data_IF_785896833511
#
_entry.id   IF_785896833511
#
_cell.length_a   1.000
_cell.length_b   1.000
_cell.length_c   1.000
_cell.angle_alpha   90.00
_cell.angle_beta   90.00
_cell.angle_gamma   90.00
#
_symmetry.space_group_name_H-M   'P 1'
#
loop_
_entity.id
_entity.type
_entity.pdbx_description
1 polymer ?
#
# COMPACT_ATOMS: atom_id res chain seq x y z
N UNK A 1 -8.59 24.50 62.46
CA UNK A 1 -7.60 25.10 61.24
C UNK A 1 -7.60 24.34 59.91
N UNK A 2 -7.81 24.80 58.91
CA UNK A 2 -8.36 24.27 57.71
C UNK A 2 -7.06 23.80 56.91
N UNK A 3 -6.82 22.55 56.51
CA UNK A 3 -5.51 22.28 55.74
C UNK A 3 -4.75 23.13 53.73
N UNK A 4 -4.41 23.73 54.03
CA UNK A 4 -3.89 24.57 52.50
C UNK A 4 -3.68 23.21 51.21
N UNK A 5 -5.07 23.60 50.56
CA UNK A 5 -5.26 22.93 49.30
C UNK A 5 -4.28 23.25 48.26
N UNK A 6 -3.15 22.06 48.03
CA UNK A 6 -2.16 21.59 47.04
C UNK A 6 -2.86 22.05 46.14
N UNK A 7 -2.30 23.29 44.90
CA UNK A 7 -2.44 23.02 43.40
C UNK A 7 -1.82 22.29 42.85
N UNK A 8 -2.87 21.39 42.26
CA UNK A 8 -2.31 20.17 41.51
C UNK A 8 -1.61 20.79 39.90
N UNK A 9 -0.64 20.66 39.62
CA UNK A 9 0.15 21.08 38.37
C UNK A 9 -0.68 20.47 37.31
N UNK A 10 -1.52 21.58 36.67
CA UNK A 10 -1.78 20.99 35.19
C UNK A 10 -1.17 19.94 34.59
N UNK A 11 -1.72 18.52 34.34
CA UNK A 11 -1.13 17.53 33.61
C UNK A 11 -1.22 18.20 32.53
N UNK A 12 1.03 18.35 32.20
CA UNK A 12 1.44 18.07 30.49
C UNK A 12 0.19 17.22 29.67
N UNK A 13 -0.93 17.97 28.91
CA UNK A 13 -1.36 17.57 27.89
C UNK A 13 -0.27 16.99 26.53
N UNK A 14 -0.55 15.58 26.29
CA UNK A 14 0.51 14.92 25.55
C UNK A 14 0.17 16.06 23.81
N UNK A 15 1.44 16.56 23.67
CA UNK A 15 1.29 17.07 22.29
C UNK A 15 2.72 16.87 21.16
N UNK A 16 2.31 16.75 20.20
CA UNK A 16 3.07 16.01 19.22
C UNK A 16 3.96 16.67 18.74
N UNK A 17 5.09 16.76 18.05
CA UNK A 17 6.17 17.76 18.09
C UNK A 17 5.56 18.85 16.95
N UNK A 18 4.78 18.47 16.20
CA UNK A 18 4.34 18.90 14.52
C UNK A 18 2.54 19.39 15.28
N UNK A 19 2.52 19.21 16.40
CA UNK A 19 1.47 19.63 16.69
C UNK A 19 -0.28 18.63 16.67
N UNK A 20 -0.18 17.45 15.48
CA UNK A 20 -0.82 16.48 15.66
C UNK A 20 -1.76 16.02 16.85
N UNK A 21 -3.12 15.73 16.29
CA UNK A 21 -3.25 14.94 17.31
C UNK A 21 -2.75 13.19 17.39
N UNK A 22 -3.03 12.26 18.29
CA UNK A 22 -2.56 10.98 18.06
C UNK A 22 -3.47 9.74 17.38
N UNK A 23 -4.25 9.98 16.65
CA UNK A 23 -5.03 9.62 15.44
C UNK A 23 -4.92 9.93 14.23
N UNK A 24 -3.88 11.35 14.33
CA UNK A 24 -4.33 12.23 13.09
C UNK A 24 -3.05 11.60 12.27
N UNK A 25 -3.15 11.61 10.91
CA UNK A 25 -2.02 10.78 9.97
C UNK A 25 -1.08 12.10 9.29
N UNK A 26 -0.02 12.00 9.17
CA UNK A 26 0.29 13.17 8.09
C UNK A 26 -0.70 13.66 6.97
N UNK A 27 -0.03 15.08 6.18
CA UNK A 27 -1.24 15.40 4.97
C UNK A 27 -0.44 14.27 3.92
N UNK A 28 -0.96 13.56 3.02
CA UNK A 28 -0.78 12.45 2.15
C UNK A 28 -0.80 13.18 1.01
N UNK A 29 0.03 13.26 -0.16
CA UNK A 29 -0.63 12.97 -1.74
C UNK A 29 0.44 12.35 -2.14
N UNK A 30 -0.44 11.63 -3.26
CA UNK A 30 -0.43 10.57 -4.21
C UNK A 30 -0.66 11.32 -5.66
N UNK A 31 0.33 11.02 -6.62
CA UNK A 31 0.57 10.99 -7.97
C UNK A 31 0.84 10.11 -8.83
N UNK A 32 0.00 9.36 -9.49
CA UNK A 32 0.06 7.88 -10.48
C UNK A 32 1.21 8.38 -11.68
N UNK A 33 1.71 7.67 -12.38
CA UNK A 33 2.40 7.62 -14.14
C UNK A 33 3.68 8.93 -13.77
N UNK A 34 4.17 8.85 -12.78
CA UNK A 34 5.00 10.11 -12.88
C UNK A 34 6.29 9.98 -13.81
N UNK A 35 6.79 9.13 -14.05
CA UNK A 35 8.08 8.64 -14.75
C UNK A 35 7.53 7.34 -15.76
N UNK A 36 7.61 8.24 -17.11
CA UNK A 36 6.84 7.66 -18.59
C UNK A 36 7.94 6.70 -19.19
N UNK A 37 9.04 6.30 -18.64
CA UNK A 37 9.75 5.07 -19.14
C UNK A 37 9.23 3.54 -18.06
N UNK A 38 8.60 4.05 -17.43
CA UNK A 38 7.79 2.70 -16.01
C UNK A 38 6.68 2.24 -16.58
N UNK A 39 6.55 0.61 -16.78
CA UNK A 39 5.03 0.17 -17.45
C UNK A 39 4.43 0.79 -16.33
N UNK A 40 4.63 1.35 -14.88
CA UNK A 40 3.52 2.05 -13.87
C UNK A 40 4.83 2.74 -13.47
N UNK A 41 3.73 3.55 -12.69
CA UNK A 41 4.82 4.52 -11.67
C UNK A 41 4.58 5.45 -10.58
N UNK A 42 4.35 6.02 -9.05
CA UNK A 42 4.01 6.47 -8.52
C UNK A 42 4.88 7.26 -7.55
N UNK A 43 4.25 8.89 -7.25
CA UNK A 43 4.92 9.79 -6.29
C UNK A 43 4.37 9.61 -5.35
N UNK A 44 4.68 9.42 -3.74
CA UNK A 44 4.08 9.78 -2.33
C UNK A 44 4.53 10.71 -1.94
N UNK A 45 3.52 11.57 -1.58
CA UNK A 45 4.67 12.91 -0.07
C UNK A 45 3.66 12.36 0.86
N UNK A 46 4.20 11.83 2.21
CA UNK A 46 3.41 11.94 3.35
C UNK A 46 4.37 12.26 4.65
N UNK A 47 3.90 13.29 4.97
CA UNK A 47 4.58 14.45 5.40
C UNK A 47 5.92 15.13 5.03
N UNK A 48 7.04 14.92 5.27
CA UNK A 48 7.99 14.94 4.86
C UNK A 48 8.89 14.06 3.89
N UNK A 49 8.22 12.99 3.73
CA UNK A 49 8.86 11.86 3.41
C UNK A 49 8.52 12.00 1.59
N UNK A 50 9.25 11.99 0.77
CA UNK A 50 9.41 12.21 -0.64
C UNK A 50 9.86 10.82 -1.11
N UNK A 51 8.91 10.01 -2.00
CA UNK A 51 9.00 8.65 -2.67
C UNK A 51 8.71 8.54 -3.80
N UNK A 52 9.46 7.86 -4.76
CA UNK A 52 9.17 7.78 -6.11
C UNK A 52 9.42 6.12 -6.50
N UNK A 53 8.01 5.28 -7.11
CA UNK A 53 7.97 3.60 -7.27
C UNK A 53 7.58 3.78 -8.68
N UNK A 54 8.24 3.06 -9.40
CA UNK A 54 8.64 2.64 -10.42
C UNK A 54 8.64 0.86 -10.60
N UNK A 55 7.38 0.52 -11.74
CA UNK A 55 7.13 -0.85 -11.57
C UNK A 55 7.98 -1.21 -13.00
N UNK A 56 8.37 -2.40 -13.55
CA UNK A 56 8.54 -3.05 -14.61
C UNK A 56 8.22 -4.08 -14.81
N UNK A 57 7.58 -4.92 -15.81
CA UNK A 57 7.05 -6.28 -16.12
C UNK A 57 5.53 -6.12 -15.92
N UNK A 58 4.98 -7.30 -16.09
CA UNK A 58 5.76 -8.35 -16.15
C UNK A 58 6.74 -8.83 -17.15
N UNK A 59 7.87 -9.32 -16.91
CA UNK A 59 9.13 -9.58 -18.80
C UNK A 59 9.42 -11.08 -18.25
N UNK A 60 10.12 -11.44 -19.14
CA UNK A 60 11.03 -13.25 -18.83
C UNK A 60 11.96 -12.97 -17.96
N UNK A 61 12.21 -13.41 -16.71
CA UNK A 61 13.09 -13.85 -15.77
C UNK A 61 14.48 -14.00 -16.28
N UNK A 62 15.53 -13.71 -16.50
CA UNK A 62 17.06 -13.28 -16.65
C UNK A 62 17.38 -13.41 -15.30
N UNK A 63 18.31 -14.43 -14.56
CA UNK A 63 18.53 -15.56 -15.26
C UNK A 63 17.57 -16.92 -15.46
N UNK A 64 17.34 -17.44 -16.10
CA UNK A 64 15.98 -18.52 -16.06
C UNK A 64 16.14 -19.48 -15.28
N UNK A 65 17.01 -19.63 -14.16
CA UNK A 65 17.17 -20.47 -12.69
C UNK A 65 16.50 -19.79 -11.76
N UNK A 66 16.59 -18.77 -11.62
CA UNK A 66 15.52 -18.18 -10.95
C UNK A 66 13.61 -17.73 -10.66
N UNK A 67 13.70 -18.33 -12.33
CA UNK A 67 12.51 -18.37 -12.45
C UNK A 67 11.14 -19.57 -12.28
N UNK A 68 10.06 -19.12 -11.53
CA UNK A 68 9.35 -20.48 -11.09
C UNK A 68 8.57 -20.59 -12.33
N UNK A 69 8.39 -21.79 -12.34
CA UNK A 69 7.85 -22.85 -13.39
C UNK A 69 5.63 -21.85 -13.58
N UNK A 70 5.39 -22.30 -12.00
CA UNK A 70 3.81 -21.85 -11.85
C UNK A 70 3.33 -19.96 -11.61
N UNK A 71 4.40 -19.58 -11.45
CA UNK A 71 4.35 -18.15 -10.93
C UNK A 71 5.17 -17.68 -11.15
N UNK A 72 5.11 -15.78 -11.13
CA UNK A 72 5.50 -14.80 -11.18
C UNK A 72 6.62 -14.91 -10.39
N UNK A 73 7.82 -13.66 -10.31
CA UNK A 73 8.69 -13.79 -9.33
C UNK A 73 8.43 -11.84 -9.05
N UNK A 74 7.97 -11.67 -7.29
CA UNK A 74 7.83 -10.58 -7.54
C UNK A 74 9.77 -10.08 -7.01
N UNK A 75 10.17 -9.10 -7.70
CA UNK A 75 11.35 -8.12 -6.89
C UNK A 75 11.28 -6.72 -6.51
N UNK A 76 11.43 -6.47 -4.97
CA UNK A 76 11.37 -5.29 -4.98
C UNK A 76 12.91 -4.82 -4.48
N UNK A 77 13.12 -3.40 -4.78
CA UNK A 77 13.98 -2.76 -4.86
C UNK A 77 14.29 -1.55 -3.84
N UNK A 78 14.37 -1.72 -2.56
CA UNK A 78 14.22 -0.23 -1.56
C UNK A 78 15.89 0.37 -1.42
N UNK A 79 15.63 1.45 -1.75
CA UNK A 79 17.28 2.12 -1.95
C UNK A 79 16.67 3.59 -1.50
N UNK A 80 17.52 4.03 -0.59
CA UNK A 80 17.50 5.66 0.07
C UNK A 80 18.85 6.64 -0.77
N UNK A 81 18.47 7.37 -1.11
CA UNK A 81 18.93 8.02 -2.24
C UNK A 81 20.37 8.85 -1.31
N UNK A 82 21.33 9.45 -1.25
CA UNK A 82 22.68 9.40 -0.19
C UNK A 82 22.37 10.57 0.54
N UNK A 83 21.49 11.87 -0.13
CA UNK A 83 20.87 13.09 0.30
C UNK A 83 19.48 12.81 1.07
N UNK A 84 19.32 11.68 1.26
CA UNK A 84 17.27 11.60 1.73
C UNK A 84 17.62 12.05 3.07
N UNK A 85 18.74 11.66 3.57
CA UNK A 85 18.54 11.85 5.15
C UNK A 85 19.94 12.65 5.69
N UNK A 86 19.92 13.57 6.77
CA UNK A 86 20.97 13.84 7.36
C UNK A 86 21.13 13.39 8.47
N UNK A 87 23.09 12.62 9.19
CA UNK A 87 24.22 12.62 8.02
C UNK A 87 23.87 12.10 6.51
N UNK A 88 24.77 12.55 5.63
CA UNK A 88 24.60 11.78 4.14
C UNK A 88 25.09 10.46 4.37
N UNK A 89 24.38 9.66 3.54
CA UNK A 89 24.18 8.21 3.77
C UNK A 89 25.37 7.84 3.01
N UNK A 90 25.81 6.47 2.63
CA UNK A 90 26.51 5.01 1.82
C UNK A 90 25.55 5.41 0.40
N UNK A 91 25.83 5.42 -0.76
CA UNK A 91 25.17 4.47 -1.43
C UNK A 91 24.86 3.16 -2.05
N UNK A 92 25.85 2.71 -0.95
CA UNK A 92 26.06 1.48 -1.09
C UNK A 92 24.21 0.97 -0.79
N UNK A 93 24.00 -0.57 -0.86
CA UNK A 93 22.46 -0.84 -0.03
C UNK A 93 22.94 -1.30 1.37
N UNK A 94 22.30 -0.72 2.30
CA UNK A 94 22.69 -1.20 3.80
C UNK A 94 21.81 -2.64 4.13
N UNK A 95 22.27 -3.19 5.37
CA UNK A 95 20.96 -4.22 5.42
C UNK A 95 19.98 -4.22 5.74
N UNK A 96 19.22 -2.87 5.83
CA UNK A 96 18.26 -2.06 6.83
C UNK A 96 17.45 -1.93 5.36
N UNK A 97 18.30 -1.76 4.36
CA UNK A 97 17.35 -1.71 2.55
C UNK A 97 17.63 -3.13 2.04
N UNK A 98 17.72 -4.19 2.47
CA UNK A 98 17.57 -5.39 1.94
C UNK A 98 16.50 -5.71 2.65
N UNK A 99 16.55 -5.58 3.89
CA UNK A 99 15.69 -6.46 5.07
C UNK A 99 14.51 -5.58 4.40
N UNK A 100 14.03 -4.14 4.08
CA UNK A 100 13.07 -3.09 4.27
C UNK A 100 12.32 -4.08 2.49
N UNK A 101 13.79 -3.99 1.44
CA UNK A 101 12.83 -4.43 -0.03
C UNK A 101 12.37 -6.11 0.22
N UNK A 102 13.04 -6.87 0.79
CA UNK A 102 12.24 -7.82 1.48
C UNK A 102 10.87 -8.15 2.26
N UNK A 103 10.65 -7.48 3.11
CA UNK A 103 9.47 -7.47 3.70
C UNK A 103 8.46 -6.80 2.65
N UNK A 104 8.71 -5.46 2.11
CA UNK A 104 7.96 -5.36 0.90
C UNK A 104 7.73 -5.63 -0.04
N UNK A 105 8.46 -6.85 -0.38
CA UNK A 105 8.26 -8.40 -1.70
C UNK A 105 7.17 -8.94 -0.47
N UNK A 106 7.27 -9.07 0.41
CA UNK A 106 6.56 -9.87 1.41
C UNK A 106 5.16 -9.24 1.51
N UNK A 107 5.14 -8.50 1.69
CA UNK A 107 4.01 -7.56 2.10
C UNK A 107 2.79 -7.21 0.76
N UNK A 108 3.69 -6.84 -0.66
CA UNK A 108 3.23 -7.04 -1.62
C UNK A 108 2.17 -8.37 -2.30
N UNK A 109 3.34 -9.61 -2.10
CA UNK A 109 2.98 -10.66 -2.63
C UNK A 109 1.66 -11.17 -3.02
N UNK A 110 0.89 -11.42 -2.05
CA UNK A 110 -0.43 -11.61 -1.66
C UNK A 110 -0.95 -11.27 -2.28
N UNK A 111 -0.98 -9.91 -2.36
CA UNK A 111 -2.32 -9.15 -3.42
C UNK A 111 -1.98 -9.11 -4.43
N UNK A 112 -0.93 -9.89 -5.27
CA UNK A 112 -0.58 -10.18 -6.65
C UNK A 112 -1.06 -11.62 -7.17
N UNK A 113 -1.96 -11.10 -8.42
CA UNK A 113 -1.95 -12.78 -9.14
C UNK A 113 -0.64 -13.26 -9.54
N UNK A 114 0.12 -13.83 -9.08
CA UNK A 114 1.39 -13.97 -9.39
C UNK A 114 1.47 -15.06 -10.27
N UNK A 115 0.34 -16.43 -10.09
CA UNK A 115 -0.02 -17.62 -10.63
C UNK A 115 -0.30 -16.76 -12.06
N UNK A 116 -0.69 -15.97 -12.53
CA UNK A 116 -0.58 -15.51 -14.36
C UNK A 116 0.24 -15.17 -15.09
N UNK A 117 1.40 -15.11 -14.40
CA UNK A 117 2.83 -14.68 -14.84
C UNK A 117 4.09 -15.95 -14.62
N UNK A 118 3.59 -17.14 -15.05
CA UNK A 118 4.60 -18.20 -15.24
C UNK A 118 5.90 -17.74 -15.44
N UNK A 119 6.99 -18.16 -14.91
CA UNK A 119 8.15 -17.23 -15.84
C UNK A 119 9.01 -16.16 -15.76
N UNK A 120 8.15 -15.14 -15.15
CA UNK A 120 8.11 -13.60 -15.33
C UNK A 120 8.31 -13.04 -14.36
N UNK A 121 8.93 -12.30 -14.04
CA UNK A 121 9.09 -11.13 -12.98
C UNK A 121 8.81 -10.14 -13.22
N UNK A 122 8.25 -8.87 -11.89
CA UNK A 122 7.74 -8.42 -11.83
C UNK A 122 8.91 -7.39 -11.08
N UNK A 123 9.05 -6.27 -11.01
CA UNK A 123 10.55 -5.96 -11.03
C UNK A 123 9.95 -4.19 -9.68
N UNK A 124 10.09 -4.14 -9.19
CA UNK A 124 9.20 -3.19 -8.02
C UNK A 124 10.65 -1.95 -7.55
N UNK A 125 10.87 -0.97 -8.07
CA UNK A 125 11.93 -0.11 -7.55
C UNK A 125 11.32 1.17 -7.02
N UNK A 126 11.53 0.99 -5.61
CA UNK A 126 11.33 2.04 -4.81
C UNK A 126 12.38 2.89 -4.30
N UNK A 127 12.65 4.54 -4.72
CA UNK A 127 13.69 5.27 -4.34
C UNK A 127 13.19 6.59 -3.30
N UNK A 128 13.81 6.67 -2.09
CA UNK A 128 13.73 7.60 -1.02
C UNK A 128 13.97 8.92 -1.24
N UNK A 129 13.50 10.03 -1.63
CA UNK A 129 14.42 11.09 -2.06
C UNK A 129 14.19 11.89 -0.74
N UNK A 130 13.83 11.91 0.14
CA UNK A 130 13.06 12.69 1.77
C UNK A 130 12.79 11.03 2.32
N UNK A 131 13.42 11.30 3.83
CA UNK A 131 13.41 10.37 4.57
C UNK A 131 12.68 10.75 5.81
N UNK A 132 11.66 11.29 6.92
CA UNK A 132 11.12 11.58 7.51
C UNK A 132 10.23 10.27 8.61
N UNK A 133 10.92 9.34 8.82
CA UNK A 133 10.27 7.97 9.68
C UNK A 133 9.09 7.39 8.91
N UNK A 134 8.99 6.59 9.14
CA UNK A 134 7.68 5.72 8.67
C UNK A 134 8.19 5.32 7.07
N UNK A 135 9.38 5.07 6.38
CA UNK A 135 9.70 5.26 4.92
C UNK A 135 9.29 3.91 4.28
N UNK A 136 9.42 3.12 4.84
CA UNK A 136 8.63 1.28 4.90
C UNK A 136 7.35 1.80 4.58
N UNK A 137 6.33 2.13 5.26
CA UNK A 137 5.18 1.93 5.28
C UNK A 137 4.88 2.71 3.56
N UNK A 138 5.49 3.74 3.62
CA UNK A 138 5.09 5.32 2.99
C UNK A 138 5.59 4.37 1.32
N UNK A 139 6.67 3.69 1.76
CA UNK A 139 6.71 2.74 0.06
C UNK A 139 6.55 2.04 -0.01
N UNK A 140 5.91 1.03 1.05
CA UNK A 140 4.20 0.40 0.26
C UNK A 140 3.09 1.03 -0.26
N UNK A 141 3.00 2.04 0.12
CA UNK A 141 1.81 2.76 -0.20
C UNK A 141 2.31 2.85 -2.00
N UNK A 142 3.36 3.60 -2.21
CA UNK A 142 3.78 3.64 -3.37
C UNK A 142 3.67 2.87 -4.24
N UNK A 143 4.24 1.86 -3.77
CA UNK A 143 4.62 0.55 -4.88
C UNK A 143 3.30 0.14 -5.08
N UNK A 144 1.99 0.13 -4.08
CA UNK A 144 0.88 -0.44 -4.32
C UNK A 144 -0.06 -0.09 -5.35
N UNK A 145 0.34 1.44 -5.31
CA UNK A 145 -0.43 2.15 -6.08
C UNK A 145 0.56 2.51 -7.96
N UNK A 146 1.60 1.86 -7.56
CA UNK A 146 2.50 2.31 -8.78
C UNK A 146 2.52 0.71 -9.33
N UNK A 147 2.01 -0.47 -8.92
CA UNK A 147 1.63 -1.79 -9.55
C UNK A 147 -0.06 -1.66 -10.06
N UNK A 148 -0.93 -0.78 -9.72
CA UNK A 148 -2.29 -0.57 -10.40
C UNK A 148 -1.89 -0.01 -11.74
N UNK A 149 -1.09 1.38 -10.94
CA UNK A 149 -0.74 2.21 -12.28
C UNK A 149 -0.23 1.08 -13.75
N UNK A 150 0.98 0.11 -13.78
CA UNK A 150 1.42 -0.50 -14.55
C UNK A 150 0.36 -1.70 -14.88
N UNK A 151 -1.20 -1.83 -14.65
CA UNK A 151 -2.36 -2.50 -14.74
C UNK A 151 -2.03 -4.02 -14.53
N UNK A 152 -1.48 -4.12 -13.43
CA UNK A 152 -0.40 -5.61 -12.75
C UNK A 152 -2.10 -5.59 -12.15
N UNK A 153 -2.61 -6.69 -12.31
CA UNK A 153 -4.15 -7.24 -11.49
C UNK A 153 -3.74 -7.84 -9.97
N UNK A 154 -4.40 -7.28 -9.13
CA UNK A 154 -4.32 -7.22 -7.97
C UNK A 154 -5.71 -7.88 -7.40
N UNK A 155 -5.54 -8.40 -5.88
CA UNK A 155 -6.74 -8.82 -5.38
C UNK A 155 -7.56 -7.57 -4.40
N UNK A 156 -6.44 -7.07 -3.96
CA UNK A 156 -6.77 -5.71 -3.24
C UNK A 156 -5.50 -4.00 -3.05
N UNK A 157 -5.89 -3.60 -3.18
CA UNK A 157 -4.80 -2.48 -2.84
C UNK A 157 -4.72 -2.92 -1.27
N UNK A 158 -2.57 -2.68 -1.15
CA UNK A 158 -1.85 -2.84 -0.04
C UNK A 158 -1.98 -1.42 0.68
N UNK A 159 -2.46 -1.34 1.89
CA UNK A 159 -2.13 0.17 2.35
C UNK A 159 -1.22 -0.13 3.85
N UNK A 160 -0.24 0.68 3.95
CA UNK A 160 0.64 0.31 5.06
C UNK A 160 0.31 1.46 5.76
N UNK A 161 0.37 1.85 6.76
CA UNK A 161 0.46 2.91 8.32
C UNK A 161 1.33 2.10 9.50
N UNK A 162 2.19 3.15 9.93
CA UNK A 162 3.02 2.76 11.33
C UNK A 162 2.13 3.15 12.58
N UNK A 163 1.88 2.68 13.56
CA UNK A 163 1.63 2.94 14.98
C UNK A 163 2.70 3.56 15.72
N UNK A 164 2.91 3.43 16.75
CA UNK A 164 4.07 3.51 18.09
C UNK A 164 3.74 4.42 18.75
N UNK A 165 4.61 4.17 20.23
CA UNK A 165 4.45 4.84 20.99
C UNK A 165 5.38 6.05 21.97
N UNK A 166 5.12 6.63 22.22
CA UNK A 166 5.88 8.10 22.39
C UNK A 166 5.09 8.48 24.01
N UNK A 167 5.93 9.12 24.95
CA UNK A 167 5.64 9.49 26.12
C UNK A 167 4.21 9.02 27.05
N UNK A 168 4.60 7.42 26.63
CA UNK A 168 3.77 6.80 27.45
C UNK A 168 2.34 6.80 26.14
N UNK A 169 2.29 7.35 25.63
CA UNK A 169 0.88 7.21 24.45
C UNK A 169 1.36 6.64 22.99
N UNK A 170 0.29 5.63 22.71
CA UNK A 170 0.30 5.19 21.39
C UNK A 170 -0.42 6.12 20.26
N UNK A 171 0.42 6.47 19.32
CA UNK A 171 0.60 7.31 18.32
C UNK A 171 0.33 6.96 17.07
N UNK A 172 -0.52 7.63 15.88
CA UNK A 172 -0.68 6.89 14.07
C UNK A 172 0.60 7.63 13.97
N UNK A 173 1.03 7.20 12.38
CA UNK A 173 2.23 7.74 11.83
C UNK A 173 3.26 8.67 12.55
N UNK A 174 4.09 8.11 12.86
CA UNK A 174 5.80 8.42 12.84
C UNK A 174 6.17 9.19 12.65
N UNK A 175 6.55 10.05 12.84
CA UNK A 175 7.65 11.31 12.31
C UNK A 175 8.76 10.48 12.31
N UNK A 176 10.01 11.37 12.11
CA UNK A 176 11.74 10.93 12.38
C UNK A 176 12.29 11.15 14.09
N UNK A 177 11.39 11.92 14.22
CA UNK A 177 11.89 12.65 15.68
C UNK A 177 11.07 11.46 16.96
N UNK A 178 9.82 11.31 16.49
CA UNK A 178 9.07 10.34 17.26
C UNK A 178 9.36 8.69 17.02
N UNK A 179 9.81 8.45 16.06
CA UNK A 179 10.64 7.04 15.79
C UNK A 179 12.00 7.01 16.21
N UNK A 180 13.17 8.11 16.09
CA UNK A 180 13.79 7.80 17.05
C UNK A 180 14.45 8.10 18.41
N UNK A 181 12.92 8.42 19.06
CA UNK A 181 13.06 9.00 20.79
C UNK A 181 11.70 8.41 21.37
N UNK A 182 10.69 7.62 20.48
CA UNK A 182 9.77 6.86 20.87
C UNK A 182 10.17 5.25 21.41
N UNK A 183 9.35 4.81 22.55
CA UNK A 183 9.72 3.31 22.97
C UNK A 183 9.31 2.52 21.69
N UNK A 184 8.61 2.80 20.55
CA UNK A 184 7.95 1.32 19.88
C UNK A 184 7.71 1.93 18.48
N UNK A 185 7.71 1.15 17.15
CA UNK A 185 7.72 1.44 16.23
C UNK A 185 6.64 -0.09 15.37
N UNK A 186 5.63 0.13 14.87
CA UNK A 186 4.49 -0.84 14.41
C UNK A 186 4.32 -0.49 12.89
N UNK A 187 4.76 -0.80 12.10
CA UNK A 187 4.38 -1.32 11.20
C UNK A 187 3.84 -2.01 10.71
N UNK A 188 2.64 -1.60 9.92
CA UNK A 188 1.49 -2.67 9.34
C UNK A 188 1.03 -2.36 7.53
N UNK A 189 1.17 -3.40 7.11
CA UNK A 189 0.78 -3.11 5.97
C UNK A 189 -0.65 -4.01 6.12
N UNK A 190 -2.38 -3.88 5.51
CA UNK A 190 -3.01 -4.53 5.25
C UNK A 190 -4.04 -4.24 3.97
N UNK A 191 -4.35 -5.24 3.29
CA UNK A 191 -5.58 -4.88 2.17
C UNK A 191 -7.11 -4.96 3.29
N UNK A 192 -7.44 -3.66 2.84
CA UNK A 192 -8.65 -3.60 3.39
C UNK A 192 -10.11 -4.09 3.14
N UNK A 193 -9.78 -4.61 1.99
CA UNK A 193 -10.94 -5.05 1.05
C UNK A 193 -11.13 -7.00 1.79
N UNK A 194 -9.96 -7.07 1.67
CA UNK A 194 -10.24 -8.84 2.04
C UNK A 194 -9.85 -9.29 3.90
N UNK A 195 -9.67 -7.49 4.37
CA UNK A 195 -9.53 -7.75 5.84
C UNK A 195 -8.04 -8.49 6.36
N UNK A 196 -6.98 -8.44 5.35
CA UNK A 196 -6.09 -9.51 5.92
C UNK A 196 -4.75 -8.70 5.95
N UNK A 197 -3.94 -8.86 6.67
CA UNK A 197 -2.24 -8.08 7.29
C UNK A 197 -1.49 -8.76 6.63
N UNK A 198 -1.00 -8.08 5.64
CA UNK A 198 0.37 -8.65 5.06
C UNK A 198 1.61 -8.48 5.76
N UNK A 199 1.62 -7.65 6.44
CA UNK A 199 2.72 -7.17 7.31
C UNK A 199 2.88 -6.80 8.43
N UNK A 200 3.08 -7.45 9.70
CA UNK A 200 3.16 -6.76 11.03
C UNK A 200 4.73 -6.76 11.42
N UNK A 201 5.38 -5.72 11.82
CA UNK A 201 6.85 -5.99 12.14
C UNK A 201 6.78 -4.65 14.25
N UNK A 202 7.47 -5.36 14.86
CA UNK A 202 7.63 -3.91 16.06
C UNK A 202 8.64 -4.67 16.07
N UNK A 203 9.29 -2.87 16.41
CA UNK A 203 10.43 -2.32 17.02
C UNK A 203 10.34 -1.75 18.21
N UNK A 204 11.07 -2.17 19.15
CA UNK A 204 10.60 -1.71 21.20
C UNK A 204 10.07 -1.97 21.97
N UNK A 205 9.18 -1.71 22.74
CA UNK A 205 8.77 -2.14 24.35
C UNK A 205 7.17 -1.99 23.82
N UNK A 206 6.75 -3.07 24.02
CA UNK A 206 5.02 -2.92 24.23
C UNK A 206 4.55 -3.54 25.21
N UNK A 207 3.94 -3.63 26.28
CA UNK A 207 2.52 -4.23 26.63
C UNK A 207 1.27 -5.36 25.53
N UNK A 208 1.04 -6.08 26.15
CA UNK A 208 0.37 -6.89 24.87
C UNK A 208 -1.26 -5.68 24.63
N UNK A 209 -1.83 -4.96 25.71
CA UNK A 209 -2.67 -4.44 25.27
C UNK A 209 -2.18 -3.44 24.64
N UNK A 210 -1.20 -2.34 24.67
CA UNK A 210 -0.55 -1.57 23.51
C UNK A 210 -0.10 -2.24 22.47
N UNK A 211 0.14 -3.41 22.18
CA UNK A 211 0.60 -3.68 20.80
C UNK A 211 -0.54 -3.98 20.07
N UNK A 212 -1.74 -4.56 20.74
CA UNK A 212 -3.26 -4.16 20.44
C UNK A 212 -3.81 -3.34 19.95
N UNK A 213 -3.77 -2.44 20.81
CA UNK A 213 -4.08 -0.80 20.94
C UNK A 213 -3.32 0.00 19.17
N UNK A 214 -1.80 -0.61 19.50
CA UNK A 214 -1.31 -0.18 17.78
C UNK A 214 -1.30 -0.67 16.76
N UNK A 215 -1.64 -2.23 16.33
CA UNK A 215 -1.97 -2.65 15.31
C UNK A 215 -3.77 -2.18 14.78
N UNK A 216 -4.88 -1.80 15.88
CA UNK A 216 -5.55 -1.45 15.62
C UNK A 216 -5.57 -0.61 14.99
N UNK A 217 -4.79 0.97 16.00
CA UNK A 217 -4.69 2.38 15.10
C UNK A 217 -4.33 2.09 13.95
N UNK A 218 -3.15 1.32 13.95
CA UNK A 218 -2.26 1.43 12.38
C UNK A 218 -3.16 0.92 11.40
N UNK A 219 -4.23 -0.01 11.84
CA UNK A 219 -5.19 -0.61 10.22
C UNK A 219 -6.38 0.34 10.24
N UNK A 220 -6.84 1.21 11.40
CA UNK A 220 -7.60 2.35 10.87
C UNK A 220 -6.70 3.23 10.24
N UNK A 221 -5.69 3.44 10.26
CA UNK A 221 -4.41 4.63 9.89
C UNK A 221 -4.52 3.87 8.31
N UNK A 222 -4.34 2.85 8.06
CA UNK A 222 -4.62 2.02 6.43
C UNK A 222 -5.79 2.00 5.94
N UNK A 223 -6.76 2.31 6.18
CA UNK A 223 -8.20 2.21 6.04
C UNK A 223 -8.03 4.15 5.36
N UNK A 224 -7.67 4.66 6.14
CA UNK A 224 -7.76 6.36 5.67
C UNK A 224 -6.36 6.28 4.51
N UNK A 225 -5.63 5.75 4.37
CA UNK A 225 -4.28 5.57 3.10
C UNK A 225 -5.24 5.17 2.02
N UNK A 226 -5.87 4.21 2.22
CA UNK A 226 -6.71 3.10 1.13
C UNK A 226 -7.53 3.87 0.43
N UNK A 227 -8.54 4.75 0.90
CA UNK A 227 -9.00 5.79 0.23
C UNK A 227 -8.40 6.58 -0.86
N UNK A 228 -7.35 7.17 -0.04
CA UNK A 228 -6.70 8.08 -1.27
C UNK A 228 -6.13 7.87 -2.24
N UNK A 229 -5.43 6.75 -1.81
CA UNK A 229 -5.00 5.50 -2.83
C UNK A 229 -6.17 5.15 -4.15
N UNK A 230 -7.04 4.87 -3.66
CA UNK A 230 -8.26 4.96 -4.43
C UNK A 230 -8.82 6.19 -5.18
N UNK A 231 -9.16 7.22 -4.26
CA UNK A 231 -9.33 8.52 -5.07
C UNK A 231 -8.15 8.75 -6.11
N UNK A 232 -6.93 8.70 -5.84
CA UNK A 232 -5.91 9.31 -6.58
C UNK A 232 -6.07 8.17 -8.14
N UNK A 233 -6.07 6.89 -8.23
CA UNK A 233 -6.14 6.18 -9.33
C UNK A 233 -7.35 6.50 -9.47
N UNK A 234 -8.63 6.87 -8.75
CA UNK A 234 -10.10 6.81 -10.04
C UNK A 234 -10.08 8.39 -10.56
N UNK A 235 -8.67 9.25 -10.02
CA UNK A 235 -8.73 10.66 -10.63
C UNK A 235 -8.37 10.67 -11.97
N UNK A 236 -7.22 9.41 -12.06
CA UNK A 236 -6.16 9.53 -12.86
C UNK A 236 -7.08 8.50 -14.05
N UNK A 237 -7.77 7.73 -13.89
CA UNK A 237 -8.53 7.12 -14.79
C UNK A 237 -10.02 7.61 -15.27
N UNK A 238 -10.34 8.96 -14.67
CA UNK A 238 -11.46 9.53 -14.95
C UNK A 238 -12.68 9.48 -14.61
N UNK A 239 -12.60 8.12 -13.81
CA UNK A 239 -13.66 8.12 -12.81
C UNK A 239 -14.03 9.02 -11.65
N UNK A 240 -15.49 9.80 -12.40
CA UNK A 240 -15.49 10.67 -11.27
C UNK A 240 -17.02 9.94 -10.52
N UNK A 241 -17.07 10.71 -9.57
CA UNK A 241 -18.55 9.54 -8.56
C UNK A 241 -19.71 10.16 -9.55
N UNK A 242 -20.18 8.90 -10.26
CA UNK A 242 -21.18 8.59 -10.52
C UNK A 242 -21.00 7.80 -11.33
N UNK A 243 -20.18 6.49 -11.80
CA UNK A 243 -20.26 5.42 -13.03
C UNK A 243 -19.60 4.09 -12.20
N UNK A 244 -20.75 3.46 -10.93
CA UNK A 244 -21.08 2.35 -10.27
C UNK A 244 -22.34 2.49 -9.56
N UNK A 245 -22.78 2.20 -10.19
CA UNK A 245 -23.48 0.55 -9.88
C UNK A 245 -24.23 -0.12 -11.18
N UNK A 246 -24.71 0.56 -11.84
CA UNK A 246 -25.69 0.37 -12.65
C UNK A 246 -25.31 -0.36 -14.13
N UNK A 247 -23.95 -0.33 -14.77
CA UNK A 247 -23.50 -1.41 -16.08
C UNK A 247 -23.39 -2.91 -15.73
N UNK A 248 -23.49 -3.14 -14.80
CA UNK A 248 -22.94 -4.85 -13.85
C UNK A 248 -24.57 -5.32 -14.14
N UNK A 249 -25.51 -4.48 -14.14
CA UNK A 249 -27.12 -5.29 -14.19
C UNK A 249 -27.57 -5.67 -15.42
N UNK A 250 -27.25 -4.53 -16.24
CA UNK A 250 -28.06 -4.95 -17.91
C UNK A 250 -27.42 -5.77 -18.42
N UNK A 251 -26.52 -6.31 -18.14
CA UNK A 251 -25.80 -7.52 -19.14
C UNK A 251 -26.75 -9.06 -19.02
N UNK A 252 -27.63 -9.09 -18.06
CA UNK A 252 -28.28 -10.53 -17.65
C UNK A 252 -29.78 -10.65 -17.74
N UNK A 253 -29.90 -10.32 -19.54
CA UNK A 253 -31.52 -10.74 -20.03
C UNK A 253 -31.67 -11.29 -21.40
N UNK A 254 -31.64 -12.35 -20.68
CA UNK A 254 -32.52 -13.15 -21.95
C UNK A 254 -32.12 -13.46 -23.81
N UNK A 255 -31.26 -14.08 -23.46
CA UNK A 255 -31.09 -14.80 -25.44
C UNK A 255 -31.94 -16.78 -25.25
N UNK A 256 -33.05 -16.52 -25.37
CA UNK A 256 -33.29 -17.98 -25.39
C UNK A 256 -33.37 -18.65 -26.77
N UNK A 257 -32.98 -19.78 -26.82
CA UNK A 257 -32.52 -20.42 -28.88
C UNK A 257 -33.60 -20.40 -29.29
N UNK A 258 -33.99 -20.14 -30.07
CA UNK A 258 -34.86 -20.05 -31.15
C UNK A 258 -35.03 -21.63 -31.95
N UNK A 259 -35.59 -22.95 -31.60
CA UNK A 259 -35.91 -23.85 -31.91
C UNK A 259 -36.08 -23.77 -34.02
N UNK A 260 -35.16 -24.65 -34.63
CA UNK A 260 -35.60 -24.70 -36.24
C UNK A 260 -36.81 -25.09 -36.65
N UNK A 261 -37.51 -24.42 -37.15
CA UNK A 261 -38.57 -24.44 -38.50
C UNK A 261 -38.54 -25.41 -39.26
N UNK A 262 -39.26 -26.44 -39.11
CA UNK A 262 -39.43 -27.61 -40.52
C UNK A 262 -40.24 -27.39 -41.19
N UNK A 263 -39.77 -27.74 -42.18
CA UNK A 263 -40.52 -27.45 -44.00
C UNK A 263 -41.29 -28.36 -44.04
N UNK A 264 -42.60 -27.94 -44.78
CA UNK A 264 -43.24 -28.95 -44.98
C UNK A 264 -43.20 -29.86 -46.38
N UNK A 265 -42.66 -31.30 -46.36
CA UNK A 265 -42.96 -31.44 -47.90
C UNK A 265 -44.22 -31.35 -48.71
N UNK A 266 -43.76 -30.83 -50.18
CA UNK A 266 -45.28 -31.04 -50.70
C UNK A 266 -44.75 -32.34 -51.81
N UNK A 267 -44.86 -33.17 -52.37
CA UNK A 267 -44.86 -34.03 -53.22
C UNK A 267 -45.49 -34.45 -54.82
N UNK A 268 -45.39 -34.24 -55.80
CA UNK A 268 -46.22 -34.64 -56.78
C UNK A 268 -46.98 -33.68 -57.75
N UNK A 269 -46.39 -33.79 -58.91
CA UNK A 269 -47.40 -34.19 -60.37
C UNK A 269 -46.15 -34.18 -61.42
N UNK A 270 -45.93 -34.91 -62.27
CA UNK A 270 -46.46 -35.77 -63.16
C UNK A 270 -47.49 -35.23 -64.29
N UNK A 271 -46.41 -34.79 -65.45
CA UNK A 271 -46.40 -35.24 -67.16
C UNK A 271 -45.72 -34.81 -67.44
#
# INVERSE_FOLDING_TARGET
MSKPKTKRKPKKTFERVDGRKVDELRPITIETGVIPNADGSAYIEMGRNKIVAGVYGPREMHPKRLSKPNMGVLRVRYHMAPFSVDPRRSPAPSRRDTEIGMVMSDALAPALFLERYPRSVIDVFVEIIQADGGTRCAAINAAAVALVDAGIPMKDLVAACAAGKMEGNIVLDLGDYEDKKGEADVPVAYMPKLEEVTLLQMDGILSAEETEEAIKMAIEGCKKIYEIQRETLKKKYGMTEGESVAEAEETETDEEPEEPVEKPEEEAEAD
#
